data_IF_168859309674
#
_entry.id   IF_168859309674
#
_cell.length_a   1.000
_cell.length_b   1.000
_cell.length_c   1.000
_cell.angle_alpha   90.00
_cell.angle_beta   90.00
_cell.angle_gamma   90.00
#
_symmetry.space_group_name_H-M   'P 1'
#
loop_
_entity.id
_entity.type
_entity.pdbx_description
1 polymer ?
#
# COMPACT_ATOMS: atom_id res chain seq x y z
N UNK A 1 41.21 0.68 8.22
CA UNK A 1 40.18 1.63 8.38
C UNK A 1 39.31 1.98 7.56
N UNK A 2 38.96 0.95 5.96
CA UNK A 2 38.12 1.14 5.14
C UNK A 2 36.90 0.73 5.14
N UNK A 3 36.67 -0.03 6.75
CA UNK A 3 35.32 -0.83 6.79
C UNK A 3 34.52 0.14 7.55
N UNK A 4 35.12 1.18 8.10
CA UNK A 4 33.90 1.73 8.67
C UNK A 4 33.48 3.08 8.29
N UNK A 5 34.22 3.61 7.01
CA UNK A 5 33.72 4.53 6.43
C UNK A 5 32.77 4.47 5.23
N UNK A 6 32.66 2.71 4.88
CA UNK A 6 31.65 2.17 4.16
C UNK A 6 30.19 2.13 4.61
N UNK A 7 30.42 1.99 6.24
CA UNK A 7 29.29 2.11 7.10
C UNK A 7 28.62 2.81 7.27
N UNK A 8 28.38 4.13 7.52
CA UNK A 8 28.11 5.12 7.89
C UNK A 8 27.40 6.01 6.41
N UNK A 9 28.49 6.12 5.41
CA UNK A 9 27.44 6.24 4.15
C UNK A 9 26.78 5.60 3.54
N UNK A 10 27.15 4.20 3.75
CA UNK A 10 25.53 3.33 3.09
C UNK A 10 24.53 3.25 3.98
N UNK A 11 24.52 3.43 5.74
CA UNK A 11 23.20 4.16 6.19
C UNK A 11 22.66 5.37 5.89
N UNK A 12 23.51 6.48 5.52
CA UNK A 12 22.87 7.69 5.28
C UNK A 12 21.92 7.45 3.36
N UNK A 13 22.61 6.86 2.73
CA UNK A 13 22.28 6.37 1.49
C UNK A 13 20.63 5.61 1.73
N UNK A 14 20.82 4.67 2.53
CA UNK A 14 19.45 3.60 2.94
C UNK A 14 18.23 4.35 3.57
N UNK A 15 18.74 5.51 4.55
CA UNK A 15 17.79 6.39 5.18
C UNK A 15 17.40 7.41 3.78
N UNK A 16 18.22 7.92 3.17
CA UNK A 16 17.43 8.39 2.14
C UNK A 16 16.47 8.11 0.84
N UNK A 17 17.06 6.89 0.93
CA UNK A 17 16.39 5.42 0.09
C UNK A 17 14.63 5.65 0.39
N UNK A 18 14.99 4.82 1.83
CA UNK A 18 13.50 4.94 2.27
C UNK A 18 13.21 6.37 2.11
N UNK A 19 13.11 7.16 2.56
CA UNK A 19 12.59 8.42 2.57
C UNK A 19 11.77 9.27 1.25
N UNK A 20 12.76 8.64 0.40
CA UNK A 20 12.60 8.89 -1.21
C UNK A 20 11.21 7.93 -1.49
N UNK A 21 11.55 6.37 -1.24
CA UNK A 21 10.65 5.79 -1.65
C UNK A 21 9.62 6.05 -0.77
N UNK A 22 9.32 6.55 0.30
CA UNK A 22 8.15 6.41 0.92
C UNK A 22 7.65 8.02 0.31
N UNK A 23 8.11 8.99 0.06
CA UNK A 23 7.59 10.22 -0.41
C UNK A 23 6.72 9.62 -1.91
N UNK A 24 7.94 8.59 -2.70
CA UNK A 24 7.01 8.83 -4.26
C UNK A 24 5.68 7.95 -3.68
N UNK A 25 6.24 6.75 -3.02
CA UNK A 25 4.76 5.89 -2.60
C UNK A 25 3.36 7.10 -1.63
N UNK A 26 4.00 8.37 -0.94
CA UNK A 26 2.69 9.28 -0.67
C UNK A 26 2.09 10.15 -1.71
N UNK A 27 2.95 10.48 -2.91
CA UNK A 27 2.52 11.38 -3.76
C UNK A 27 1.61 10.22 -4.94
N UNK A 28 1.97 9.06 -4.91
CA UNK A 28 1.35 8.19 -5.98
C UNK A 28 -0.08 7.89 -5.05
N UNK A 29 0.20 8.34 -4.02
CA UNK A 29 -1.43 7.86 -3.09
C UNK A 29 -2.35 9.35 -3.49
N UNK A 30 -1.71 10.57 -3.27
CA UNK A 30 -2.21 11.65 -3.70
C UNK A 30 -2.88 11.73 -4.87
N UNK A 31 -1.98 12.03 -6.00
CA UNK A 31 -2.25 12.14 -7.28
C UNK A 31 -3.24 11.20 -7.84
N UNK A 32 -3.51 10.18 -7.46
CA UNK A 32 -4.36 9.30 -8.06
C UNK A 32 -6.06 9.11 -7.73
N UNK A 33 -7.25 9.36 -8.80
CA UNK A 33 -8.88 9.32 -8.53
C UNK A 33 -8.66 7.52 -8.12
N UNK A 34 -8.20 6.58 -9.08
CA UNK A 34 -8.85 5.28 -8.63
C UNK A 34 -8.06 4.86 -7.61
N UNK A 35 -9.25 4.07 -6.78
CA UNK A 35 -9.10 2.81 -5.86
C UNK A 35 -7.78 1.91 -5.52
N UNK A 36 -7.60 1.72 -6.62
CA UNK A 36 -6.69 0.34 -6.92
C UNK A 36 -5.35 1.07 -7.30
N UNK A 37 -5.25 2.28 -7.77
CA UNK A 37 -3.89 2.76 -7.54
C UNK A 37 -3.50 3.31 -6.13
N UNK A 38 -4.83 3.99 -5.53
CA UNK A 38 -4.24 4.19 -3.94
C UNK A 38 -3.97 2.84 -3.40
N UNK A 39 -4.48 1.75 -3.64
CA UNK A 39 -3.73 0.85 -2.79
C UNK A 39 -2.54 0.46 -3.10
N UNK A 40 -1.88 0.46 -4.45
CA UNK A 40 -0.44 0.52 -5.07
C UNK A 40 0.64 1.31 -4.20
N UNK A 41 -0.04 2.72 -4.40
CA UNK A 41 0.75 4.25 -3.49
C UNK A 41 1.14 3.38 -1.94
N UNK A 42 -0.09 2.75 -1.03
CA UNK A 42 0.04 2.31 0.28
C UNK A 42 1.15 1.21 0.19
N UNK A 43 0.71 0.25 -0.83
CA UNK A 43 1.53 -0.97 -0.81
C UNK A 43 3.30 -0.31 -0.46
N UNK A 44 3.28 0.83 -1.58
CA UNK A 44 4.76 0.85 -1.55
C UNK A 44 5.01 2.08 -0.29
N UNK A 45 4.50 2.47 0.69
CA UNK A 45 4.75 2.92 2.26
C UNK A 45 4.86 2.22 2.76
N UNK A 46 4.30 1.10 2.87
CA UNK A 46 4.46 -0.17 4.03
C UNK A 46 5.66 -0.87 3.36
N UNK A 47 6.05 -0.94 2.65
CA UNK A 47 7.25 -1.77 2.13
C UNK A 47 8.74 -0.71 2.10
N UNK A 48 8.34 0.35 2.05
CA UNK A 48 9.52 1.53 2.39
C UNK A 48 9.83 1.44 3.81
N UNK A 49 8.73 1.46 4.87
CA UNK A 49 9.10 1.32 6.14
C UNK A 49 9.33 0.08 6.84
N UNK A 50 9.06 -1.03 5.94
CA UNK A 50 9.54 -2.42 6.36
C UNK A 50 10.99 -2.45 5.97
N UNK A 51 11.51 -2.29 5.29
CA UNK A 51 12.96 -2.11 4.83
C UNK A 51 14.05 -0.55 5.57
N UNK A 52 13.08 0.30 6.24
CA UNK A 52 14.13 0.98 7.09
C UNK A 52 13.53 0.27 8.56
N UNK A 53 12.37 -0.24 8.98
CA UNK A 53 12.78 -1.27 10.44
C UNK A 53 13.67 -2.65 10.25
N UNK A 54 14.13 -3.19 8.75
CA UNK A 54 14.80 -4.15 8.88
C UNK A 54 16.08 -3.77 8.86
N UNK A 55 16.70 -2.56 8.03
CA UNK A 55 17.58 -1.71 8.16
C UNK A 55 18.26 -1.26 10.01
N UNK A 56 17.41 -0.78 10.58
CA UNK A 56 17.47 -0.17 11.60
C UNK A 56 17.70 -1.67 12.79
N UNK A 57 16.66 -3.11 12.65
CA UNK A 57 16.97 -4.16 13.18
C UNK A 57 18.16 -4.43 13.05
N UNK A 58 18.97 -4.28 11.96
CA UNK A 58 20.41 -4.85 11.43
C UNK A 58 21.29 -3.93 12.02
N UNK A 59 20.86 -2.71 12.40
CA UNK A 59 21.90 -1.75 12.85
C UNK A 59 22.11 -1.93 14.71
N UNK A 60 20.95 -2.77 15.12
CA UNK A 60 20.62 -2.62 16.89
C UNK A 60 21.55 -3.98 16.58
N UNK A 61 21.58 -5.02 15.93
CA UNK A 61 21.70 -6.61 16.01
C UNK A 61 20.57 -7.15 16.78
N UNK A 62 19.76 -7.07 16.70
CA UNK A 62 18.13 -7.31 16.41
C UNK A 62 17.37 -7.72 15.66
N UNK A 63 18.40 -8.17 14.68
CA UNK A 63 17.34 -9.06 13.20
C UNK A 63 16.11 -9.59 13.65
N UNK A 64 16.00 -10.66 14.53
CA UNK A 64 15.14 -11.76 14.66
C UNK A 64 13.72 -11.03 15.04
N UNK A 65 13.73 -9.76 15.97
CA UNK A 65 12.84 -9.01 16.23
C UNK A 65 11.92 -8.09 14.98
N UNK A 66 13.01 -7.20 14.16
CA UNK A 66 12.24 -6.52 13.03
C UNK A 66 12.04 -7.31 12.39
N UNK A 67 12.42 -8.38 11.83
CA UNK A 67 11.94 -9.49 10.79
C UNK A 67 10.53 -10.08 11.55
N UNK A 68 10.46 -10.21 12.42
CA UNK A 68 8.88 -11.07 13.12
C UNK A 68 8.10 -9.73 12.70
N UNK A 69 8.81 -8.33 13.12
CA UNK A 69 7.88 -7.24 13.29
C UNK A 69 7.01 -7.15 11.45
N UNK A 70 7.92 -6.85 10.66
CA UNK A 70 7.83 -7.03 9.20
C UNK A 70 7.36 -7.72 9.06
N UNK A 71 7.41 -9.41 8.73
CA UNK A 71 6.43 -10.50 8.45
C UNK A 71 5.37 -9.81 9.17
N UNK A 72 4.50 -10.08 10.31
CA UNK A 72 3.64 -9.90 10.69
C UNK A 72 2.49 -8.64 10.14
N UNK A 73 3.28 -7.23 10.13
CA UNK A 73 3.00 -5.99 9.47
C UNK A 73 2.30 -6.61 7.96
N UNK A 74 3.48 -7.31 7.06
CA UNK A 74 2.88 -7.98 5.71
C UNK A 74 1.82 -8.36 5.72
N UNK A 75 1.76 -9.68 6.73
CA UNK A 75 0.47 -10.42 6.75
C UNK A 75 -0.95 -9.90 6.97
N UNK A 76 -0.94 -8.61 7.99
CA UNK A 76 -2.21 -8.02 8.08
C UNK A 76 -2.22 -6.62 7.18
N UNK A 77 -0.82 -6.34 6.35
CA UNK A 77 -1.59 -5.49 5.42
C UNK A 77 -2.38 -6.24 3.88
N UNK A 78 -2.11 -7.54 4.10
CA UNK A 78 -2.34 -8.36 2.59
C UNK A 78 -4.06 -8.40 2.89
N UNK A 79 -4.53 -8.66 4.37
CA UNK A 79 -5.74 -9.25 4.70
C UNK A 79 -6.45 -7.91 4.30
N UNK A 80 -5.85 -6.22 5.09
CA UNK A 80 -6.54 -5.44 4.78
C UNK A 80 -6.76 -4.92 3.65
N UNK A 81 -5.78 -5.13 2.45
CA UNK A 81 -6.35 -5.23 0.96
C UNK A 81 -7.15 -5.91 0.60
N UNK A 82 -7.28 -7.20 1.07
CA UNK A 82 -8.25 -8.14 0.58
C UNK A 82 -9.26 -7.55 1.22
N UNK A 83 -9.57 -7.30 2.08
CA UNK A 83 -11.16 -7.12 2.53
C UNK A 83 -11.28 -4.72 1.62
N UNK A 84 -10.40 -4.39 1.52
CA UNK A 84 -10.86 -3.04 0.88
C UNK A 84 -11.10 -3.44 -0.47
N UNK A 85 -10.50 -4.42 -1.22
CA UNK A 85 -10.37 -5.35 -2.75
C UNK A 85 -12.46 -5.73 -2.51
N UNK A 86 -12.37 -6.23 -1.70
CA UNK A 86 -13.88 -7.11 -1.85
C UNK A 86 -14.67 -5.58 -1.89
N UNK A 87 -14.59 -4.81 -0.77
CA UNK A 87 -15.60 -3.95 -0.35
C UNK A 87 -15.85 -2.94 -2.07
N UNK A 88 -14.51 -2.42 -2.05
CA UNK A 88 -14.87 -2.21 -3.36
C UNK A 88 -15.49 -2.71 -4.55
N UNK A 89 -15.63 -4.30 -4.50
CA UNK A 89 -15.90 -5.00 -5.76
C UNK A 89 -17.31 -5.25 -5.45
N UNK A 90 -17.58 -5.22 -3.64
CA UNK A 90 -19.48 -5.19 -3.53
C UNK A 90 -20.01 -4.04 -4.12
N UNK A 91 -19.11 -2.46 -4.05
CA UNK A 91 -19.53 -1.34 -4.10
C UNK A 91 -20.00 -0.84 -5.98
N UNK A 92 -18.84 -1.42 -6.42
CA UNK A 92 -18.88 -1.00 -7.67
C UNK A 92 -20.30 -1.87 -8.34
N UNK A 93 -20.61 -3.40 -7.64
CA UNK A 93 -21.82 -4.35 -8.17
C UNK A 93 -22.99 -3.80 -7.92
N UNK A 94 -22.96 -3.64 -6.61
CA UNK A 94 -24.60 -2.85 -6.40
C UNK A 94 -24.41 -1.61 -7.45
N UNK A 95 -23.53 -0.53 -7.54
CA UNK A 95 -23.48 0.84 -8.16
C UNK A 95 -24.83 0.00 -9.90
N UNK A 96 -23.61 -1.06 -10.60
CA UNK A 96 -24.23 -1.52 -11.52
C UNK A 96 -25.60 -1.85 -11.48
N UNK A 97 -26.15 -2.66 -10.43
CA UNK A 97 -27.93 -3.37 -10.24
C UNK A 97 -28.33 -2.08 -10.23
N UNK A 98 -28.16 -1.01 -9.49
CA UNK A 98 -29.35 -0.02 -9.62
C UNK A 98 -29.43 0.71 -10.58
N UNK A 99 -28.28 0.99 -11.68
CA UNK A 99 -28.87 1.75 -13.34
C UNK A 99 -29.38 0.55 -14.00
N UNK A 100 -28.99 -0.66 -13.95
CA UNK A 100 -30.22 -1.39 -14.43
C UNK A 100 -31.34 -1.76 -14.26
N UNK A 101 -31.87 -1.55 -13.07
CA UNK A 101 -33.17 -1.37 -12.30
C UNK A 101 -33.95 -0.04 -12.97
N UNK A 102 -32.96 1.09 -13.07
CA UNK A 102 -33.37 2.26 -13.39
C UNK A 102 -33.71 2.19 -14.63
N UNK A 103 -32.91 1.41 -15.78
CA UNK A 103 -33.13 2.02 -17.18
C UNK A 103 -34.43 1.11 -17.58
N UNK A 104 -34.19 -0.51 -16.87
CA UNK A 104 -36.01 -1.00 -17.16
C UNK A 104 -36.75 -0.91 -16.72
N UNK A 105 -36.88 -0.40 -15.33
CA UNK A 105 -38.13 0.72 -15.32
C UNK A 105 -38.43 1.82 -16.10
N UNK A 106 -37.97 2.69 -17.02
CA UNK A 106 -37.61 3.95 -17.10
C UNK A 106 -38.57 3.45 -19.05
N UNK A 107 -38.27 2.24 -19.38
CA UNK A 107 -38.97 1.43 -20.73
C UNK A 107 -40.20 0.49 -20.14
N UNK A 108 -40.37 -0.35 -18.99
CA UNK A 108 -41.75 -0.35 -18.63
C UNK A 108 -42.99 1.13 -18.50
N UNK A 109 -42.67 2.24 -18.29
CA UNK A 109 -43.01 3.17 -18.58
C UNK A 109 -43.41 3.69 -19.93
N UNK A 110 -42.55 3.58 -20.84
CA UNK A 110 -42.97 3.93 -22.34
C UNK A 110 -43.85 2.92 -22.94
N UNK A 111 -43.91 1.73 -22.48
CA UNK A 111 -45.03 0.36 -23.06
C UNK A 111 -45.98 0.70 -23.11
N UNK A 112 -46.52 1.43 -21.73
CA UNK A 112 -47.42 1.65 -21.33
C UNK A 112 -48.60 2.99 -21.77
#
# INVERSE_FOLDING_TARGET
MNEIMLSDWIISLVHICVVLVFSIGLLCFFLRTRFIRQLVGLKLMLQSVSLGLLFTGWQKGDMFLSQSMVISALVIEAVVIGLALTMIIRIAKHSQEKVLIAEQNSLDYLEK
#
